data_IF_999813954829
#
_entry.id   IF_999813954829
#
_cell.length_a   1.000
_cell.length_b   1.000
_cell.length_c   1.000
_cell.angle_alpha   90.00
_cell.angle_beta   90.00
_cell.angle_gamma   90.00
#
_symmetry.space_group_name_H-M   'P 1'
#
loop_
_entity.id
_entity.type
_entity.pdbx_description
1 polymer ?
#
# COMPACT_ATOMS: atom_id res chain seq x y z
N UNK A 1 -1.47 14.14 1.07
CA UNK A 1 -0.35 13.11 0.85
C UNK A 1 -0.44 12.21 0.34
N UNK A 2 0.69 11.42 -0.12
CA UNK A 2 0.66 10.20 -0.66
C UNK A 2 1.35 8.80 0.51
N UNK A 3 0.33 7.90 0.71
CA UNK A 3 0.59 6.64 1.09
C UNK A 3 0.36 5.53 0.08
N UNK A 4 0.93 4.06 0.64
CA UNK A 4 0.65 3.10 -0.25
C UNK A 4 -0.05 1.78 0.27
N UNK A 5 -1.00 1.03 -0.40
CA UNK A 5 -1.40 -0.13 -0.07
C UNK A 5 -0.93 -1.27 -0.16
N UNK A 6 -0.50 -2.50 0.75
CA UNK A 6 -0.69 -3.65 -0.41
C UNK A 6 -1.77 -4.43 0.19
N UNK A 7 -2.50 -5.52 -0.38
CA UNK A 7 -3.54 -6.09 -0.29
C UNK A 7 -3.80 -7.21 -1.28
N UNK A 8 -4.08 -8.47 -0.42
CA UNK A 8 -4.99 -9.87 -0.48
C UNK A 8 -6.10 -9.60 -0.61
N UNK A 9 -6.77 -8.24 -0.56
CA UNK A 9 -8.55 -8.33 -0.61
C UNK A 9 -8.70 -8.23 -2.07
N UNK A 10 -9.98 -8.45 -2.80
CA UNK A 10 -10.42 -9.17 -3.90
C UNK A 10 -10.50 -7.87 -5.04
N UNK A 11 -9.82 -7.74 -5.34
CA UNK A 11 -10.24 -6.37 -6.92
C UNK A 11 -11.38 -6.75 -8.01
N UNK A 12 -12.21 -5.98 -7.82
CA UNK A 12 -13.04 -5.41 -8.79
C UNK A 12 -12.87 -4.56 -9.86
N UNK A 13 -14.21 -5.04 -11.09
CA UNK A 13 -13.97 -3.75 -12.11
C UNK A 13 -15.63 -3.32 -12.13
N UNK A 14 -15.67 -1.90 -12.27
CA UNK A 14 -16.73 -1.39 -12.27
C UNK A 14 -17.12 -0.90 -14.10
N UNK A 15 -18.25 -0.31 -14.22
CA UNK A 15 -18.37 -0.87 -16.05
C UNK A 15 -18.00 0.22 -16.51
N UNK A 16 -16.49 0.96 -16.22
CA UNK A 16 -15.63 1.76 -17.12
C UNK A 16 -14.37 0.72 -16.95
N UNK A 17 -14.57 -0.36 -16.61
CA UNK A 17 -13.23 -1.01 -15.94
C UNK A 17 -12.37 -1.00 -15.54
N UNK A 18 -12.35 0.50 -15.03
CA UNK A 18 -11.40 0.88 -13.85
C UNK A 18 -11.60 -0.06 -12.45
N UNK A 19 -10.54 -0.70 -12.22
CA UNK A 19 -10.32 -1.53 -10.99
C UNK A 19 -10.15 -0.93 -9.50
N UNK A 20 -10.91 -1.35 -8.95
CA UNK A 20 -11.34 -1.15 -7.24
C UNK A 20 -11.29 -1.82 -6.14
N UNK A 21 -10.89 -1.67 -4.92
CA UNK A 21 -10.29 -2.82 -3.90
C UNK A 21 -11.94 -2.99 -3.19
N UNK A 22 -12.24 -4.22 -3.17
CA UNK A 22 -13.55 -4.60 -2.39
C UNK A 22 -13.49 -3.86 -1.03
N UNK A 23 -14.78 -3.28 -1.03
CA UNK A 23 -14.98 -2.28 0.45
C UNK A 23 -14.99 -2.91 1.79
N UNK A 24 -16.23 -4.07 1.48
CA UNK A 24 -16.49 -4.87 2.72
C UNK A 24 -15.60 -5.76 3.50
N UNK A 25 -14.53 -6.32 2.38
CA UNK A 25 -14.11 -7.13 2.93
C UNK A 25 -14.18 -8.68 3.25
N UNK A 26 -15.63 -8.88 3.23
CA UNK A 26 -16.07 -9.85 3.29
C UNK A 26 -15.66 -11.57 2.60
N UNK A 27 -14.78 -10.90 1.75
CA UNK A 27 -14.27 -11.91 0.46
C UNK A 27 -13.37 -13.11 1.07
N UNK A 28 -12.87 -13.98 0.42
CA UNK A 28 -11.39 -14.72 0.77
C UNK A 28 -10.67 -14.30 0.39
N UNK A 29 -9.13 -13.55 1.62
CA UNK A 29 -7.81 -13.60 0.72
C UNK A 29 -7.17 -14.43 -0.93
N UNK A 30 -7.36 -13.36 -1.49
CA UNK A 30 -6.25 -13.85 -2.62
C UNK A 30 -4.81 -14.73 -2.23
N UNK A 31 -4.20 -15.20 -3.14
CA UNK A 31 -3.40 -15.45 -3.09
C UNK A 31 -2.29 -14.42 -3.88
N UNK A 32 -3.34 -13.75 -4.57
CA UNK A 32 -2.41 -12.70 -5.71
C UNK A 32 -2.46 -11.45 -4.58
N UNK A 33 -1.11 -10.57 -4.32
CA UNK A 33 -1.12 -8.77 -4.03
C UNK A 33 -1.47 -8.34 -4.85
N UNK A 34 -1.93 -7.45 -4.30
CA UNK A 34 -2.32 -6.19 -5.09
C UNK A 34 -1.85 -4.65 -4.64
N UNK A 35 -1.43 -4.12 -5.77
CA UNK A 35 -0.61 -2.85 -4.93
C UNK A 35 -1.26 -1.28 -5.31
N UNK A 36 -1.28 -0.09 -4.36
CA UNK A 36 -1.81 0.85 -4.32
C UNK A 36 -1.06 1.72 -3.97
N UNK A 37 -1.94 2.97 -4.50
CA UNK A 37 -1.43 4.37 -4.01
C UNK A 37 -2.83 4.76 -3.25
N UNK A 38 -2.34 5.54 -2.23
CA UNK A 38 -3.62 6.28 -1.40
C UNK A 38 -3.25 7.82 -1.29
N UNK A 39 -4.26 8.51 -1.84
CA UNK A 39 -3.58 9.73 -1.89
C UNK A 39 -4.57 10.40 -0.62
N UNK A 40 -4.32 10.73 0.49
CA UNK A 40 -5.19 11.01 1.55
C UNK A 40 -6.38 12.43 1.24
N UNK A 41 -5.80 13.36 0.34
CA UNK A 41 -6.51 14.63 0.87
C UNK A 41 -7.88 14.46 -0.40
N UNK A 42 -7.76 13.56 -1.16
CA UNK A 42 -8.35 13.69 -2.02
C UNK A 42 -8.97 12.23 -1.85
N UNK A 43 -8.52 10.98 -0.72
CA UNK A 43 -9.42 9.86 -0.01
C UNK A 43 -9.69 9.33 -1.45
N UNK A 44 -8.67 9.16 -2.16
CA UNK A 44 -8.72 8.31 -3.62
C UNK A 44 -7.71 6.61 -3.58
N UNK A 45 -7.84 5.69 -3.58
CA UNK A 45 -6.98 4.78 -4.14
C UNK A 45 -6.72 4.48 -5.80
N UNK A 46 -5.89 4.45 -6.34
CA UNK A 46 -5.54 4.03 -7.49
C UNK A 46 -4.34 3.21 -7.26
N UNK A 47 -5.30 1.82 -7.75
CA UNK A 47 -4.39 0.35 -8.12
C UNK A 47 -2.98 0.49 -8.85
N UNK A 48 -2.28 0.17 -8.77
CA UNK A 48 -1.11 -0.27 -9.65
C UNK A 48 -1.66 -1.65 -11.18
N UNK A 49 -1.35 -0.71 -12.04
CA UNK A 49 -2.16 -2.39 -13.17
C UNK A 49 -0.98 -3.50 -12.80
N UNK A 50 -1.61 -4.81 -12.69
CA UNK A 50 -0.78 -5.78 -12.68
C UNK A 50 -0.23 -6.35 -13.69
N UNK A 51 0.26 -7.80 -13.35
CA UNK A 51 1.11 -8.67 -14.59
C UNK A 51 -0.20 -9.05 -14.48
N UNK A 52 -0.43 -9.81 -16.02
CA UNK A 52 -1.80 -10.84 -16.34
C UNK A 52 -1.14 -12.17 -16.13
N UNK A 53 -2.18 -12.34 -15.20
CA UNK A 53 -2.10 -14.04 -14.75
C UNK A 53 -1.14 -15.14 -16.14
N UNK A 54 -0.56 -15.21 -16.22
CA UNK A 54 0.07 -16.31 -17.31
C UNK A 54 1.48 -15.95 -17.87
N UNK A 55 1.79 -14.49 -17.91
CA UNK A 55 2.59 -14.03 -18.58
C UNK A 55 3.82 -14.31 -17.42
N UNK A 56 4.58 -15.50 -18.26
CA UNK A 56 5.60 -15.97 -16.95
C UNK A 56 6.84 -14.67 -16.53
N UNK A 57 6.90 -14.63 -15.31
CA UNK A 57 7.84 -13.56 -14.23
C UNK A 57 9.00 -14.14 -14.73
N UNK A 58 9.80 -13.69 -15.39
CA UNK A 58 11.38 -14.21 -15.38
C UNK A 58 11.72 -13.78 -14.51
N UNK A 59 12.01 -14.63 -13.60
CA UNK A 59 12.86 -13.75 -12.35
C UNK A 59 14.38 -13.55 -13.11
N UNK A 60 14.72 -13.16 -14.01
CA UNK A 60 15.95 -12.53 -14.60
C UNK A 60 15.36 -11.16 -14.99
N UNK A 61 14.50 -11.05 -15.12
CA UNK A 61 14.12 -9.49 -15.55
C UNK A 61 14.37 -8.64 -14.97
N UNK A 62 15.36 -7.93 -15.46
CA UNK A 62 16.46 -6.54 -14.93
C UNK A 62 15.87 -5.45 -14.92
N UNK A 63 15.16 -4.79 -13.89
CA UNK A 63 14.77 -3.65 -13.95
C UNK A 63 15.71 -2.49 -14.32
N UNK A 64 16.96 -2.73 -14.30
CA UNK A 64 18.06 -2.14 -14.57
C UNK A 64 17.41 -1.22 -16.14
N UNK A 65 17.18 0.46 -16.16
CA UNK A 65 17.44 1.02 -17.76
C UNK A 65 15.99 1.22 -17.79
N UNK A 66 14.54 0.24 -16.99
CA UNK A 66 13.66 0.93 -17.02
C UNK A 66 13.46 2.07 -16.74
N UNK A 67 12.24 2.86 -17.27
CA UNK A 67 11.25 3.87 -16.54
C UNK A 67 10.25 3.05 -15.89
N UNK A 68 10.02 3.99 -14.75
CA UNK A 68 8.81 3.77 -13.41
C UNK A 68 7.94 3.31 -14.53
N UNK A 69 7.18 4.37 -15.13
CA UNK A 69 6.06 4.01 -16.25
C UNK A 69 5.57 3.11 -17.43
N UNK A 70 7.19 2.49 -17.13
CA UNK A 70 6.91 0.62 -17.86
C UNK A 70 6.98 0.02 -16.97
N UNK A 71 7.11 0.19 -15.65
CA UNK A 71 6.87 -1.35 -14.57
C UNK A 71 5.22 -1.21 -14.10
N UNK A 72 5.04 -2.49 -13.46
CA UNK A 72 4.04 -2.75 -13.23
C UNK A 72 4.26 -3.34 -12.22
N UNK A 73 2.70 -3.87 -11.09
CA UNK A 73 2.19 -4.69 -10.18
C UNK A 73 3.34 -4.21 -9.06
N UNK A 74 4.27 -5.35 -8.27
CA UNK A 74 5.35 -5.30 -7.47
C UNK A 74 6.49 -4.06 -7.46
N UNK A 75 6.83 -4.73 -8.99
CA UNK A 75 8.02 -3.91 -9.40
C UNK A 75 7.78 -2.37 -9.29
N UNK A 76 6.14 -1.87 -10.28
CA UNK A 76 6.15 -0.07 -9.79
C UNK A 76 5.44 0.35 -8.35
N UNK A 77 5.21 -0.86 -7.83
CA UNK A 77 4.77 0.11 -6.50
C UNK A 77 6.61 0.13 -5.56
N UNK A 78 7.61 -0.72 -5.65
CA UNK A 78 8.31 -0.49 -5.03
C UNK A 78 9.62 0.43 -5.30
N UNK A 79 9.50 0.69 -6.79
CA UNK A 79 10.52 1.55 -7.60
C UNK A 79 9.56 2.84 -6.56
N UNK A 80 8.89 3.15 -6.77
CA UNK A 80 7.78 4.22 -6.41
C UNK A 80 8.33 4.80 -5.12
N UNK A 81 7.89 3.61 -4.24
CA UNK A 81 7.86 3.61 -2.71
C UNK A 81 9.46 3.96 -2.60
N UNK A 82 10.52 3.37 -2.95
CA UNK A 82 12.07 3.66 -2.96
C UNK A 82 12.50 5.01 -3.57
N UNK A 83 11.81 5.40 -4.73
CA UNK A 83 12.37 6.79 -5.26
C UNK A 83 11.68 7.99 -4.24
N UNK A 84 10.26 7.88 -3.76
CA UNK A 84 9.96 8.81 -2.22
C UNK A 84 10.78 8.74 -0.88
N UNK A 85 11.41 7.17 -0.47
CA UNK A 85 12.05 7.08 0.29
C UNK A 85 13.86 7.83 -0.11
N UNK A 86 14.04 7.98 -1.08
CA UNK A 86 15.27 9.02 -1.77
C UNK A 86 14.75 10.48 -1.80
N UNK A 87 13.61 10.68 -1.83
CA UNK A 87 13.74 12.54 -1.92
C UNK A 87 13.66 13.35 -0.77
N UNK A 88 13.89 12.78 0.35
CA UNK A 88 13.89 13.58 1.41
C UNK A 88 15.89 13.71 1.86
N UNK A 89 16.51 13.63 1.19
CA UNK A 89 17.93 13.04 1.42
C UNK A 89 18.60 14.48 1.17
N UNK A 90 17.85 15.71 0.36
CA UNK A 90 18.72 16.76 0.39
C UNK A 90 18.99 17.50 1.85
N UNK A 91 20.23 16.97 1.90
CA UNK A 91 21.15 17.54 3.41
C UNK A 91 20.84 18.79 3.71
N UNK A 92 19.71 19.16 4.46
CA UNK A 92 19.68 20.10 5.30
C UNK A 92 20.94 20.52 5.88
N UNK A 93 22.03 21.74 6.57
CA UNK A 93 22.79 22.33 7.04
C UNK A 93 22.71 21.77 8.27
N UNK A 94 23.66 20.86 8.88
CA UNK A 94 24.40 20.46 9.83
C UNK A 94 24.37 20.48 11.13
N UNK A 95 22.82 21.20 11.42
CA UNK A 95 22.66 21.87 12.79
C UNK A 95 21.15 21.77 12.62
N UNK A 96 20.38 21.37 11.49
CA UNK A 96 19.13 21.21 12.08
C UNK A 96 18.20 19.66 11.33
N UNK A 97 17.62 18.96 12.51
CA UNK A 97 17.38 17.75 12.75
C UNK A 97 16.81 17.35 10.77
N UNK A 98 17.88 16.47 10.42
CA UNK A 98 16.97 15.84 8.99
C UNK A 98 15.35 15.51 9.01
N UNK A 99 14.94 15.74 8.11
CA UNK A 99 13.18 16.03 8.13
C UNK A 99 13.43 14.79 8.00
N UNK A 100 12.41 13.41 8.63
CA UNK A 100 12.76 12.22 8.74
C UNK A 100 11.93 11.22 7.39
N UNK A 101 12.41 10.78 6.54
CA UNK A 101 11.81 10.38 5.57
C UNK A 101 11.19 8.81 6.00
N UNK A 102 11.23 8.25 6.99
CA UNK A 102 10.95 7.07 7.30
C UNK A 102 9.79 6.54 6.76
N UNK A 103 9.30 4.94 6.85
CA UNK A 103 8.17 4.74 6.34
C UNK A 103 7.73 3.83 7.57
N UNK A 104 6.64 3.81 7.83
CA UNK A 104 5.69 3.08 8.92
C UNK A 104 4.90 1.77 7.32
N UNK A 105 5.43 0.88 7.94
CA UNK A 105 4.45 -0.31 8.06
C UNK A 105 3.16 -0.26 8.74
N UNK A 106 2.65 -0.43 8.45
CA UNK A 106 0.85 -1.19 9.76
C UNK A 106 0.59 -2.28 8.99
N UNK A 107 0.58 -3.19 9.47
CA UNK A 107 -0.71 -4.81 9.25
C UNK A 107 -1.80 -4.28 10.29
N UNK A 108 -3.32 -4.72 9.69
CA UNK A 108 -3.95 -4.36 10.99
C UNK A 108 -4.89 -5.60 11.75
N UNK A 109 -5.35 -5.53 12.15
CA UNK A 109 -6.00 -6.67 13.37
C UNK A 109 -7.04 -7.27 12.53
N UNK A 110 -8.03 -8.23 13.28
CA UNK A 110 -9.22 -8.81 12.84
C UNK A 110 -10.41 -7.65 12.44
N UNK A 111 -10.88 -7.99 12.02
CA UNK A 111 -12.91 -7.29 11.46
C UNK A 111 -12.35 -5.95 11.37
N UNK A 112 -11.93 -5.40 10.14
CA UNK A 112 -11.86 -4.12 9.09
C UNK A 112 -12.00 -4.61 7.97
N UNK A 113 -13.12 -3.15 7.78
CA UNK A 113 -13.29 -3.27 6.45
C UNK A 113 -12.39 -1.99 5.62
N UNK A 114 -12.77 -1.66 4.47
CA UNK A 114 -11.68 -0.76 3.56
C UNK A 114 -11.41 0.43 4.42
N UNK A 115 -12.79 0.79 4.71
CA UNK A 115 -12.75 2.36 5.35
C UNK A 115 -12.52 2.75 6.83
N UNK A 116 -12.60 1.65 7.38
CA UNK A 116 -11.37 1.43 8.94
C UNK A 116 -10.28 0.93 8.45
N UNK A 117 -9.82 0.55 7.53
CA UNK A 117 -8.22 0.82 7.00
C UNK A 117 -7.79 2.27 6.68
N UNK A 118 -8.67 3.20 5.85
CA UNK A 118 -8.39 4.18 5.93
C UNK A 118 -8.51 4.69 6.83
N UNK A 119 -9.48 4.97 7.76
CA UNK A 119 -9.00 6.12 9.15
C UNK A 119 -7.94 5.34 9.67
N UNK A 120 -7.86 4.31 10.11
CA UNK A 120 -6.32 3.78 10.95
C UNK A 120 -5.24 4.84 9.87
N UNK A 121 -5.25 4.73 8.48
CA UNK A 121 -4.13 5.23 7.76
C UNK A 121 -4.40 6.84 8.40
N UNK A 122 -5.40 7.63 8.62
CA UNK A 122 -5.49 9.29 8.96
C UNK A 122 -5.03 8.85 10.45
N UNK A 123 -5.35 8.26 11.24
CA UNK A 123 -5.07 8.42 12.69
C UNK A 123 -3.34 7.84 13.08
N UNK A 124 -3.20 7.00 12.10
CA UNK A 124 -1.66 7.02 12.20
C UNK A 124 -0.68 7.95 11.63
N UNK A 125 -1.64 8.73 10.46
CA UNK A 125 -0.50 10.18 9.87
C UNK A 125 -0.76 11.35 11.15
N UNK A 126 -1.98 11.54 11.74
CA UNK A 126 -1.88 12.65 12.82
C UNK A 126 -1.18 12.37 14.27
N UNK A 127 -1.24 10.92 14.52
CA UNK A 127 -0.19 10.77 15.65
C UNK A 127 2.09 10.56 15.24
N UNK A 128 1.69 10.21 14.62
CA UNK A 128 2.97 9.77 13.62
C UNK A 128 3.89 10.47 12.91
N UNK A 129 2.73 10.89 11.88
CA UNK A 129 3.67 12.07 10.75
C UNK A 129 3.46 13.76 11.46
N UNK A 130 2.48 14.07 11.83
CA UNK A 130 2.10 15.35 12.30
C UNK A 130 3.01 16.09 13.53
N UNK A 131 3.76 14.78 13.96
CA UNK A 131 3.91 15.16 15.31
C UNK A 131 5.43 14.90 15.87
N UNK A 132 6.77 15.74 14.82
CA UNK A 132 8.08 15.43 14.64
C UNK A 132 8.74 14.37 14.38
N UNK A 133 8.15 13.33 14.04
CA UNK A 133 8.59 11.92 14.24
C UNK A 133 8.83 11.67 13.02
N UNK A 134 9.91 11.06 12.34
CA UNK A 134 10.62 10.89 11.23
C UNK A 134 9.94 10.27 10.37
N UNK A 135 8.84 9.65 10.77
CA UNK A 135 7.91 8.53 9.75
C UNK A 135 7.35 10.03 8.77
N UNK A 136 7.54 9.73 7.41
CA UNK A 136 7.05 10.85 5.99
C UNK A 136 6.41 9.60 5.56
N UNK A 137 5.62 8.27 5.47
CA UNK A 137 4.30 8.42 5.05
C UNK A 137 4.00 6.55 5.84
N UNK A 138 3.09 6.08 5.51
CA UNK A 138 2.11 4.79 5.95
C UNK A 138 2.14 3.57 4.52
N UNK A 139 2.85 2.85 4.36
CA UNK A 139 2.74 1.22 3.55
C UNK A 139 1.47 1.04 4.58
N UNK A 140 0.19 0.29 4.55
CA UNK A 140 -1.01 -0.48 4.84
C UNK A 140 -0.73 -1.91 4.20
N UNK A 141 -0.53 -2.65 5.05
CA UNK A 141 -0.95 -3.97 4.59
C UNK A 141 -3.00 -3.70 5.08
N UNK A 142 -3.57 -4.47 4.14
CA UNK A 142 -5.04 -4.91 4.15
C UNK A 142 -5.19 -6.26 3.55
N UNK A 143 -5.68 -7.15 4.41
CA UNK A 143 -6.64 -8.57 4.16
C UNK A 143 -7.76 -8.32 4.23
N UNK A 144 -8.84 -9.07 3.80
CA UNK A 144 -10.10 -9.48 4.39
C UNK A 144 -10.82 -9.19 5.68
N UNK A 145 -11.55 -8.77 5.96
CA UNK A 145 -12.59 -9.05 7.48
C UNK A 145 -13.36 -10.13 7.31
N UNK A 146 -13.06 -10.72 8.55
CA UNK A 146 -14.14 -11.86 8.90
C UNK A 146 -15.70 -11.34 9.66
N UNK A 147 -15.36 -10.19 9.87
CA UNK A 147 -16.66 -9.78 11.04
C UNK A 147 -16.48 -9.82 12.22
N UNK A 148 -15.53 -10.53 12.56
CA UNK A 148 -14.70 -11.24 13.57
C UNK A 148 -13.74 -10.53 14.22
N UNK A 149 -13.67 -10.18 15.66
CA UNK A 149 -12.74 -9.07 16.69
C UNK A 149 -11.89 -10.21 16.58
N UNK A 150 -11.97 -11.74 16.78
CA UNK A 150 -10.96 -12.47 17.41
C UNK A 150 -9.88 -13.21 16.67
N UNK A 151 -10.68 -13.82 15.16
CA UNK A 151 -10.33 -14.55 14.06
C UNK A 151 -10.24 -14.12 12.76
N UNK A 152 -9.00 -14.54 12.52
CA UNK A 152 -9.66 -14.71 10.57
C UNK A 152 -10.18 -15.40 9.87
N UNK A 153 -10.54 -15.91 9.34
CA UNK A 153 -11.61 -16.61 8.21
C UNK A 153 -10.60 -17.64 8.11
N UNK A 154 -9.65 -17.72 7.69
CA UNK A 154 -8.24 -18.81 7.43
C UNK A 154 -7.21 -17.98 8.34
N UNK A 155 -6.73 -18.15 9.21
CA UNK A 155 -5.26 -17.91 9.94
C UNK A 155 -4.19 -17.90 9.29
N UNK A 156 -4.25 -19.25 8.48
CA UNK A 156 -3.17 -19.67 7.31
C UNK A 156 -3.34 -18.91 6.31
N UNK A 157 -4.21 -18.09 5.36
CA UNK A 157 -4.17 -17.71 4.29
C UNK A 157 -4.69 -16.42 4.19
N UNK A 158 -4.77 -15.80 5.77
CA UNK A 158 -5.20 -14.18 5.46
C UNK A 158 -4.19 -13.96 6.45
N UNK A 159 -2.92 -14.15 6.85
CA UNK A 159 -1.79 -14.15 7.71
C UNK A 159 -0.67 -14.23 7.02
#
# INVERSE_FOLDING_TARGET
MKHYIITNRQVNKDNSGKEYINPDGEEMASDNLRFAEYDDEKRLITLYPDIPIGEIVDYGFSIKGKKSDELLGTACFFSNLYKDMCKSTKRTKKTERTEGNDTLLFIHGFNNDLEDVLGTIKTLKEKYINNKSPIARIVMFTCPSNGDLREYRDDQRDA
#
